data_IF_965435984507
#
_entry.id   IF_965435984507
#
_cell.length_a   1.000
_cell.length_b   1.000
_cell.length_c   1.000
_cell.angle_alpha   90.00
_cell.angle_beta   90.00
_cell.angle_gamma   90.00
#
_symmetry.space_group_name_H-M   'P 1'
#
loop_
_entity.id
_entity.type
_entity.pdbx_description
1 polymer ?
#
# COMPACT_ATOMS: atom_id res chain seq x y z
N UNK A 1 -0.79 21.37 -16.46
CA UNK A 1 -1.82 22.74 -16.61
C UNK A 1 -2.95 22.88 -16.47
N UNK A 2 -3.79 22.18 -15.38
CA UNK A 2 -5.38 21.77 -15.57
C UNK A 2 -6.04 22.67 -14.80
N UNK A 3 -5.07 23.20 -13.92
CA UNK A 3 -5.65 24.35 -12.93
C UNK A 3 -6.58 25.71 -13.77
N UNK A 4 -6.66 26.26 -14.56
CA UNK A 4 -7.28 27.32 -15.38
C UNK A 4 -8.41 26.57 -15.83
N UNK A 5 -8.84 25.50 -16.09
CA UNK A 5 -9.80 24.83 -16.22
C UNK A 5 -10.44 24.38 -15.11
N UNK A 6 -9.90 23.69 -14.26
CA UNK A 6 -10.92 23.69 -12.87
C UNK A 6 -11.37 24.90 -11.81
N UNK A 7 -10.97 25.61 -12.38
CA UNK A 7 -11.40 26.78 -12.07
C UNK A 7 -12.66 27.04 -12.96
N UNK A 8 -12.60 27.32 -14.33
CA UNK A 8 -13.22 27.60 -15.06
C UNK A 8 -15.27 27.06 -14.69
N UNK A 9 -14.32 25.38 -14.48
CA UNK A 9 -15.53 24.29 -13.97
C UNK A 9 -16.35 24.97 -12.83
N UNK A 10 -15.58 25.28 -11.94
CA UNK A 10 -16.03 25.69 -10.29
C UNK A 10 -16.58 26.85 -10.43
N UNK A 11 -16.16 27.98 -11.74
CA UNK A 11 -17.31 28.98 -11.73
C UNK A 11 -18.75 28.70 -12.03
N UNK A 12 -18.86 27.79 -12.88
CA UNK A 12 -20.05 27.43 -13.59
C UNK A 12 -20.86 26.46 -12.64
N UNK A 13 -20.17 26.21 -11.62
CA UNK A 13 -20.85 24.88 -10.75
C UNK A 13 -22.19 25.64 -9.89
N UNK A 14 -23.44 25.14 -9.80
CA UNK A 14 -24.21 25.85 -8.71
C UNK A 14 -23.67 25.07 -7.45
N UNK A 15 -23.95 26.01 -6.27
CA UNK A 15 -23.13 25.94 -4.93
C UNK A 15 -23.35 25.08 -4.17
N UNK A 16 -24.89 24.02 -4.28
CA UNK A 16 -24.60 23.09 -3.61
C UNK A 16 -23.54 21.82 -4.35
N UNK A 17 -23.07 21.81 -5.57
CA UNK A 17 -22.04 21.32 -5.93
C UNK A 17 -20.89 21.28 -5.63
N UNK A 18 -20.72 22.90 -5.25
CA UNK A 18 -19.31 23.21 -4.89
C UNK A 18 -18.71 22.29 -3.29
N UNK A 19 -19.97 22.09 -2.49
CA UNK A 19 -19.47 21.74 -1.44
C UNK A 19 -19.67 20.08 -1.48
N UNK A 20 -19.84 19.42 -2.58
CA UNK A 20 -19.60 17.91 -3.03
C UNK A 20 -18.10 18.03 -3.40
N UNK A 21 -18.05 19.03 -4.20
CA UNK A 21 -16.13 18.91 -4.69
C UNK A 21 -15.31 19.28 -3.42
N UNK A 22 -15.89 20.26 -2.53
CA UNK A 22 -14.87 20.29 -1.71
C UNK A 22 -14.44 19.03 -0.95
N UNK A 23 -15.74 18.19 -0.57
CA UNK A 23 -15.62 17.28 -0.16
C UNK A 23 -14.96 16.05 -0.75
N UNK A 24 -14.89 15.91 -2.09
CA UNK A 24 -13.83 15.13 -2.38
C UNK A 24 -12.70 15.13 -2.28
N UNK A 25 -12.26 16.60 -2.79
CA UNK A 25 -10.88 16.94 -2.44
C UNK A 25 -10.38 16.35 -1.05
N UNK A 26 -11.19 16.83 -0.46
CA UNK A 26 -10.52 16.58 0.97
C UNK A 26 -10.55 15.01 1.36
N UNK A 27 -11.48 14.18 0.69
CA UNK A 27 -11.53 12.85 0.77
C UNK A 27 -10.11 12.41 -0.04
N UNK A 28 -9.86 12.66 -1.12
CA UNK A 28 -8.48 12.65 -2.25
C UNK A 28 -7.28 12.83 -1.52
N UNK A 29 -7.06 14.34 -0.91
CA UNK A 29 -6.17 14.45 0.00
C UNK A 29 -6.03 13.68 1.34
N UNK A 30 -6.86 13.33 2.25
CA UNK A 30 -7.36 12.30 3.10
C UNK A 30 -6.36 10.60 2.71
N UNK A 31 -7.23 10.45 1.45
CA UNK A 31 -6.50 9.45 0.44
C UNK A 31 -5.39 8.77 0.50
N UNK A 32 -4.77 10.06 -0.06
CA UNK A 32 -3.33 9.72 -0.86
C UNK A 32 -2.38 10.40 0.26
N UNK A 33 -2.65 11.18 1.26
CA UNK A 33 -1.46 11.48 2.04
C UNK A 33 -1.17 10.20 3.21
N UNK A 34 -1.91 9.79 3.67
CA UNK A 34 -1.53 8.35 4.30
C UNK A 34 -1.14 7.01 3.23
N UNK A 35 -1.28 6.98 2.10
CA UNK A 35 -0.78 6.06 1.71
C UNK A 35 1.00 6.15 1.13
N UNK A 36 1.54 7.02 1.47
CA UNK A 36 2.73 7.68 0.72
C UNK A 36 3.18 7.27 1.66
N UNK A 37 3.19 7.54 3.11
CA UNK A 37 4.33 6.95 4.22
C UNK A 37 3.80 5.50 4.57
N UNK A 38 2.58 5.05 4.27
CA UNK A 38 2.28 4.03 4.79
C UNK A 38 2.42 2.54 4.36
N UNK A 39 3.48 2.77 3.02
CA UNK A 39 3.86 1.44 2.54
C UNK A 39 4.97 1.13 3.16
N UNK A 40 5.55 1.27 4.13
CA UNK A 40 6.37 0.24 5.17
C UNK A 40 6.95 -0.39 4.04
N UNK A 41 8.17 -0.64 3.80
CA UNK A 41 9.10 -1.29 2.97
C UNK A 41 8.91 -2.63 3.21
N UNK A 42 8.52 -3.62 2.49
CA UNK A 42 8.14 -4.82 2.67
C UNK A 42 9.69 -5.08 3.60
N UNK A 43 9.12 -5.62 5.04
CA UNK A 43 10.10 -6.00 5.79
C UNK A 43 10.60 -7.34 5.84
N UNK A 44 11.63 -8.00 4.69
CA UNK A 44 12.04 -9.62 4.46
C UNK A 44 12.89 -9.50 5.75
N UNK A 45 12.44 -9.42 7.14
CA UNK A 45 12.88 -9.85 8.36
C UNK A 45 12.73 -11.49 8.44
N UNK A 46 12.25 -11.98 7.89
CA UNK A 46 12.34 -13.79 8.20
C UNK A 46 13.07 -14.01 6.44
N UNK A 47 13.87 -13.66 5.33
CA UNK A 47 14.64 -14.14 4.58
C UNK A 47 16.02 -14.44 5.13
N UNK A 48 16.10 -15.41 5.29
CA UNK A 48 17.47 -16.17 5.55
C UNK A 48 17.53 -16.43 7.35
N UNK A 49 16.42 -16.50 7.96
CA UNK A 49 16.03 -17.23 8.99
C UNK A 49 16.53 -18.50 9.19
N UNK A 50 16.45 -19.26 8.33
CA UNK A 50 16.61 -20.65 8.28
C UNK A 50 18.44 -20.83 7.89
N UNK A 51 19.22 -20.02 7.13
CA UNK A 51 20.74 -19.88 7.02
C UNK A 51 21.55 -20.71 8.29
N UNK A 52 21.23 -21.02 9.18
CA UNK A 52 22.36 -21.28 10.43
C UNK A 52 22.04 -23.03 9.79
N UNK A 53 21.20 -23.54 9.80
CA UNK A 53 20.28 -24.84 9.62
C UNK A 53 21.28 -25.93 8.34
N UNK A 54 21.40 -24.66 7.15
CA UNK A 54 21.14 -24.75 5.76
C UNK A 54 22.53 -26.14 5.91
N UNK A 55 23.66 -25.96 6.52
CA UNK A 55 24.63 -26.84 7.14
C UNK A 55 24.05 -27.82 7.37
N UNK A 56 23.16 -28.35 8.50
CA UNK A 56 23.25 -29.00 9.66
C UNK A 56 21.45 -30.02 8.35
N UNK A 57 21.13 -29.50 8.12
CA UNK A 57 19.73 -29.84 6.92
C UNK A 57 19.60 -30.05 5.42
N UNK A 58 19.95 -30.60 4.34
CA UNK A 58 19.76 -30.72 3.12
C UNK A 58 17.97 -30.63 3.09
N UNK A 59 17.78 -29.32 2.18
CA UNK A 59 16.15 -29.67 1.27
C UNK A 59 15.21 -30.96 1.37
N UNK A 60 15.62 -31.71 1.36
CA UNK A 60 15.04 -33.19 1.48
C UNK A 60 14.51 -33.31 2.84
N UNK A 61 16.18 -33.41 3.86
CA UNK A 61 15.22 -33.57 5.13
C UNK A 61 14.38 -32.70 5.44
N UNK A 62 14.28 -31.25 5.33
CA UNK A 62 13.09 -30.46 5.53
C UNK A 62 12.24 -30.46 5.21
N UNK A 63 12.03 -30.91 4.02
CA UNK A 63 10.64 -31.72 3.78
C UNK A 63 9.96 -32.78 4.03
N UNK A 64 10.81 -33.74 4.22
CA UNK A 64 10.46 -35.21 5.44
C UNK A 64 9.90 -34.10 6.54
N UNK A 65 10.80 -34.11 7.16
CA UNK A 65 10.38 -33.31 8.44
C UNK A 65 9.15 -32.45 8.54
N UNK A 66 8.95 -31.67 7.71
CA UNK A 66 7.64 -31.01 7.32
C UNK A 66 6.28 -31.74 6.95
N UNK A 67 6.75 -32.55 6.15
CA UNK A 67 5.56 -33.68 6.13
C UNK A 67 4.96 -34.67 7.08
N UNK A 68 6.21 -34.79 8.77
CA UNK A 68 6.18 -35.18 9.67
C UNK A 68 5.17 -34.62 10.93
N UNK A 69 5.05 -33.21 11.27
CA UNK A 69 4.57 -32.23 11.62
C UNK A 69 3.13 -31.62 10.85
N UNK A 70 2.46 -32.39 10.21
CA UNK A 70 1.19 -32.47 9.22
C UNK A 70 -0.18 -33.62 10.17
#
# INVERSE_FOLDING_TARGET
MHDKEIEGKMKKLPEDLRREVLDYVDFLLSKYQGRENSRGKFKFDWEGGLSEIREEFTSVELQHKALEWR
#
